data_IF_073979688006
#
_entry.id   IF_073979688006
#
_cell.length_a   1.000
_cell.length_b   1.000
_cell.length_c   1.000
_cell.angle_alpha   90.00
_cell.angle_beta   90.00
_cell.angle_gamma   90.00
#
_symmetry.space_group_name_H-M   'P 1'
#
loop_
_entity.id
_entity.type
_entity.pdbx_description
1 polymer ?
#
# COMPACT_ATOMS: atom_id res chain seq x y z
N UNK A 1 101.96 22.95 26.27
CA UNK A 1 101.04 21.91 24.52
C UNK A 1 100.47 21.18 25.75
N UNK A 2 100.46 20.31 26.65
CA UNK A 2 99.21 19.41 27.17
C UNK A 2 97.98 20.33 27.80
N UNK A 3 98.08 21.20 28.35
CA UNK A 3 96.70 22.31 28.77
C UNK A 3 95.76 22.22 27.71
N UNK A 4 96.17 23.25 26.44
CA UNK A 4 96.02 24.06 25.50
C UNK A 4 94.82 22.33 24.59
N UNK A 5 96.19 21.40 24.76
CA UNK A 5 94.89 20.37 23.84
C UNK A 5 93.74 19.53 24.65
N UNK A 6 94.32 19.53 26.28
CA UNK A 6 92.57 19.25 27.04
C UNK A 6 91.71 19.85 27.09
N UNK A 7 92.23 21.39 26.92
CA UNK A 7 90.94 22.42 27.03
C UNK A 7 89.85 22.28 25.16
N UNK A 8 91.03 22.32 24.32
CA UNK A 8 90.69 21.99 22.92
C UNK A 8 89.40 20.36 22.97
N UNK A 9 89.95 19.49 23.46
CA UNK A 9 89.17 18.08 23.46
C UNK A 9 87.90 18.49 24.44
N UNK A 10 87.60 19.30 25.73
CA UNK A 10 86.48 19.71 26.16
C UNK A 10 85.58 20.64 25.37
N UNK A 11 86.05 21.45 24.45
CA UNK A 11 85.28 21.91 23.52
C UNK A 11 84.40 21.73 22.89
N UNK A 12 85.60 20.71 22.02
CA UNK A 12 84.83 19.64 20.82
C UNK A 12 84.34 18.99 21.97
N UNK A 13 84.35 17.83 22.86
CA UNK A 13 83.77 16.84 23.59
C UNK A 13 82.00 17.73 23.83
N UNK A 14 82.27 19.16 24.20
CA UNK A 14 80.94 20.01 24.84
C UNK A 14 80.40 19.95 23.66
N UNK A 15 80.54 20.43 22.58
CA UNK A 15 80.50 20.78 21.38
C UNK A 15 79.40 20.02 20.76
N UNK A 16 80.20 18.40 20.64
CA UNK A 16 79.25 17.45 20.23
C UNK A 16 78.11 16.91 20.90
N UNK A 17 78.23 17.24 22.30
CA UNK A 17 76.93 16.85 22.85
C UNK A 17 76.37 17.82 22.80
N UNK A 18 76.55 19.34 22.61
CA UNK A 18 75.28 19.59 22.23
C UNK A 18 74.97 19.87 20.94
N UNK A 19 75.66 19.29 19.71
CA UNK A 19 75.21 19.03 18.79
C UNK A 19 74.18 17.56 18.42
N UNK A 20 74.43 16.70 19.14
CA UNK A 20 73.71 15.20 19.40
C UNK A 20 72.31 15.49 20.00
N UNK A 21 71.80 16.38 21.03
CA UNK A 21 71.18 16.96 21.79
C UNK A 21 70.30 17.85 20.96
N UNK A 22 70.27 18.69 20.34
CA UNK A 22 69.96 19.74 19.09
C UNK A 22 69.48 18.42 18.07
N UNK A 23 70.44 17.57 17.42
CA UNK A 23 69.46 16.51 17.00
C UNK A 23 68.88 15.81 16.94
N UNK A 24 68.53 14.61 18.39
CA UNK A 24 67.62 14.14 19.33
C UNK A 24 66.51 14.97 19.54
N UNK A 25 66.86 16.47 19.73
CA UNK A 25 65.46 17.12 19.98
C UNK A 25 64.43 17.77 18.52
N UNK A 26 65.19 17.82 17.30
CA UNK A 26 64.72 17.80 16.16
C UNK A 26 64.14 16.62 15.74
N UNK A 27 64.77 15.83 15.91
CA UNK A 27 64.15 13.83 15.51
C UNK A 27 62.79 13.65 15.71
N UNK A 28 62.73 13.92 17.50
CA UNK A 28 61.52 13.73 18.43
C UNK A 28 60.18 15.03 18.25
N UNK A 29 60.88 16.15 17.65
CA UNK A 29 59.89 17.14 16.86
C UNK A 29 59.43 16.73 15.77
N UNK A 30 59.89 15.86 14.85
CA UNK A 30 60.30 15.75 12.94
C UNK A 30 59.11 14.76 13.20
N UNK A 31 58.92 13.33 14.25
CA UNK A 31 58.56 12.50 14.76
C UNK A 31 57.13 12.75 15.16
N UNK A 32 56.86 13.50 16.03
CA UNK A 32 56.07 14.11 16.46
C UNK A 32 54.74 14.79 15.51
N UNK A 33 55.29 15.29 14.73
CA UNK A 33 54.70 16.48 13.83
C UNK A 33 54.25 15.34 12.29
N UNK A 34 55.29 14.47 11.96
CA UNK A 34 54.87 13.58 11.45
C UNK A 34 53.30 12.86 11.37
N UNK A 35 53.51 12.53 12.86
CA UNK A 35 52.19 11.58 13.63
C UNK A 35 51.46 12.19 13.54
N UNK A 36 51.27 13.71 13.96
CA UNK A 36 49.78 14.63 14.05
C UNK A 36 49.45 14.78 12.60
N UNK A 37 50.20 14.90 11.67
CA UNK A 37 49.55 15.04 10.53
C UNK A 37 49.09 13.73 9.89
N UNK A 38 49.64 12.75 10.16
CA UNK A 38 49.42 11.42 9.76
C UNK A 38 48.18 10.82 10.50
N UNK A 39 47.51 11.40 11.87
CA UNK A 39 46.52 11.04 12.67
C UNK A 39 45.18 11.87 12.57
N UNK A 40 45.70 13.22 11.73
CA UNK A 40 44.82 14.45 11.24
C UNK A 40 44.38 13.57 9.65
N UNK A 41 45.46 13.23 8.75
CA UNK A 41 44.94 12.51 7.91
C UNK A 41 44.13 11.24 7.77
N UNK A 42 44.11 10.20 8.75
CA UNK A 42 43.43 8.96 9.14
C UNK A 42 41.54 9.55 9.73
N UNK A 43 42.16 10.74 10.42
CA UNK A 43 40.48 11.19 11.12
C UNK A 43 40.06 11.61 9.96
N UNK A 44 40.46 12.58 9.03
CA UNK A 44 39.66 13.08 7.81
C UNK A 44 39.27 11.99 6.51
N UNK A 45 40.00 10.70 6.73
CA UNK A 45 39.90 9.91 6.05
C UNK A 45 38.80 9.23 6.01
N UNK A 46 38.72 8.85 7.67
CA UNK A 46 37.75 7.93 8.35
C UNK A 46 36.50 8.98 8.44
N UNK A 47 36.27 10.28 8.72
CA UNK A 47 34.98 11.27 8.48
C UNK A 47 34.48 10.74 6.62
N UNK A 48 35.29 11.27 5.91
CA UNK A 48 34.99 10.35 4.27
C UNK A 48 34.23 9.11 4.49
N UNK A 49 34.69 7.96 4.66
CA UNK A 49 34.30 7.27 4.57
C UNK A 49 32.96 6.74 5.37
N UNK A 50 32.42 7.88 6.14
CA UNK A 50 31.64 7.68 7.38
C UNK A 50 30.64 8.30 6.46
N UNK A 51 30.80 9.18 5.75
CA UNK A 51 30.03 10.35 5.19
C UNK A 51 29.27 9.83 4.02
N UNK A 52 30.50 8.60 3.14
CA UNK A 52 30.13 8.07 2.22
C UNK A 52 29.20 7.03 2.15
N UNK A 53 29.42 6.17 3.23
CA UNK A 53 28.26 4.94 4.37
C UNK A 53 26.75 5.46 4.15
N UNK A 54 27.15 6.64 4.87
CA UNK A 54 25.77 7.04 5.02
C UNK A 54 24.92 7.53 4.01
N UNK A 55 25.72 8.30 2.87
CA UNK A 55 25.27 8.09 1.40
C UNK A 55 24.79 7.08 0.69
N UNK A 56 25.26 6.04 0.94
CA UNK A 56 24.81 4.58 0.23
C UNK A 56 24.16 3.66 1.17
N UNK A 57 24.05 4.17 2.33
CA UNK A 57 22.67 3.82 2.91
C UNK A 57 21.46 4.67 2.97
N UNK A 58 21.48 5.50 2.47
CA UNK A 58 20.41 6.74 1.88
C UNK A 58 20.04 6.08 1.08
N UNK A 59 20.42 6.37 -0.25
CA UNK A 59 20.51 5.06 -1.72
C UNK A 59 19.60 3.80 -1.23
N UNK A 60 20.18 2.94 -0.67
CA UNK A 60 19.97 2.04 -0.19
C UNK A 60 18.32 1.72 0.25
N UNK A 61 18.27 2.91 0.67
CA UNK A 61 16.77 2.91 1.68
C UNK A 61 15.64 3.34 0.84
N UNK A 62 16.27 4.20 0.19
CA UNK A 62 15.37 5.20 -1.21
C UNK A 62 15.55 4.06 -2.61
N UNK A 63 16.15 3.19 -2.37
CA UNK A 63 16.24 1.73 -3.12
C UNK A 63 15.06 1.00 -2.87
N UNK A 64 15.04 0.52 -1.63
CA UNK A 64 14.66 -0.48 -1.69
C UNK A 64 12.51 -0.02 -1.08
N UNK A 65 12.70 1.01 -0.61
CA UNK A 65 11.19 1.84 -0.74
C UNK A 65 10.74 1.74 -2.61
N UNK A 66 11.65 2.21 -3.43
CA UNK A 66 11.31 2.62 -4.89
C UNK A 66 10.65 1.25 -5.18
N UNK A 67 11.33 -0.39 -4.73
CA UNK A 67 10.98 -1.45 -5.25
C UNK A 67 9.54 -1.88 -4.68
N UNK A 68 9.40 -1.18 -3.17
CA UNK A 68 8.31 -1.80 -2.52
C UNK A 68 7.03 -1.32 -2.99
N UNK A 69 7.04 0.05 -3.39
CA UNK A 69 6.27 0.68 -4.14
C UNK A 69 5.67 0.24 -5.37
N UNK A 70 7.04 0.22 -6.09
CA UNK A 70 6.25 -0.32 -7.75
C UNK A 70 6.32 -2.17 -7.53
N UNK A 71 6.05 -2.70 -6.50
CA UNK A 71 5.63 -4.28 -6.30
C UNK A 71 4.38 -3.76 -5.94
N UNK A 72 3.86 -3.07 -4.98
CA UNK A 72 2.43 -2.66 -4.43
C UNK A 72 1.36 -1.65 -5.68
N UNK A 73 2.58 -0.78 -6.78
CA UNK A 73 1.74 -0.38 -7.60
C UNK A 73 1.52 -2.28 -8.67
N UNK A 74 2.07 -2.89 -8.91
CA UNK A 74 2.10 -3.64 -9.94
C UNK A 74 0.53 -4.22 -8.85
N UNK A 75 0.58 -4.91 -7.66
CA UNK A 75 -0.20 -5.54 -7.02
C UNK A 75 -1.74 -4.74 -7.47
N UNK A 76 -1.99 -3.33 -7.26
CA UNK A 76 -2.94 -2.71 -7.16
C UNK A 76 -3.44 -2.65 -8.94
N UNK A 77 -2.80 -2.58 -10.19
CA UNK A 77 -2.69 -2.82 -11.44
C UNK A 77 -3.82 -3.88 -11.32
N UNK A 78 -2.66 -4.83 -11.29
CA UNK A 78 -3.23 -6.31 -11.56
C UNK A 78 -4.58 -6.91 -10.57
N UNK A 79 -4.62 -6.34 -9.75
CA UNK A 79 -5.53 -6.66 -8.76
C UNK A 79 -6.81 -6.00 -8.88
N UNK A 80 -6.74 -4.64 -9.63
CA UNK A 80 -8.03 -3.88 -10.61
C UNK A 80 -8.61 -5.04 -11.29
N UNK A 81 -7.59 -5.39 -12.24
CA UNK A 81 -7.90 -6.06 -13.34
C UNK A 81 -8.68 -7.69 -12.74
N UNK A 82 -7.80 -8.03 -11.86
CA UNK A 82 -8.73 -9.37 -11.96
C UNK A 82 -10.12 -9.31 -10.59
N UNK A 83 -10.10 -7.94 -9.99
CA UNK A 83 -11.56 -7.45 -9.69
C UNK A 83 -12.51 -7.21 -10.66
N UNK A 84 -12.12 -6.80 -12.26
CA UNK A 84 -13.17 -7.05 -13.33
C UNK A 84 -13.36 -7.97 -13.75
N UNK A 85 -12.86 -9.44 -13.32
CA UNK A 85 -12.58 -10.44 -14.03
C UNK A 85 -14.17 -11.29 -12.90
N UNK A 86 -13.41 -11.41 -11.60
CA UNK A 86 -14.62 -11.61 -10.32
C UNK A 86 -15.75 -11.15 -10.41
N UNK A 87 -16.05 -10.11 -11.08
CA UNK A 87 -17.02 -9.07 -11.15
C UNK A 87 -17.71 -9.71 -11.83
N UNK A 88 -17.40 -10.16 -13.49
CA UNK A 88 -18.09 -10.53 -14.35
C UNK A 88 -18.39 -11.69 -13.91
N UNK A 89 -17.81 -12.50 -13.23
CA UNK A 89 -17.88 -13.93 -13.01
C UNK A 89 -19.02 -14.41 -12.05
N UNK A 90 -19.16 -12.93 -11.46
CA UNK A 90 -20.07 -13.05 -9.91
C UNK A 90 -19.41 -14.10 -8.76
N UNK A 91 -18.05 -14.30 -8.94
CA UNK A 91 -17.70 -14.68 -7.54
C UNK A 91 -17.39 -13.72 -6.51
N UNK A 92 -18.27 -13.60 -6.15
CA UNK A 92 -18.33 -12.35 -4.54
C UNK A 92 -17.17 -12.51 -3.45
N UNK A 93 -17.06 -14.29 -3.45
CA UNK A 93 -16.29 -14.52 -2.07
C UNK A 93 -14.61 -13.94 -2.06
N UNK A 94 -14.60 -13.91 -3.79
CA UNK A 94 -12.72 -13.61 -3.87
C UNK A 94 -13.07 -12.50 -4.00
N UNK A 95 -13.94 -11.51 -4.63
CA UNK A 95 -14.24 -10.44 -5.36
C UNK A 95 -14.28 -9.08 -3.60
N UNK A 96 -14.94 -9.92 -2.48
CA UNK A 96 -14.86 -9.15 -1.27
C UNK A 96 -13.85 -9.06 -0.62
N UNK A 97 -13.08 -9.91 -0.62
CA UNK A 97 -10.94 -10.07 -0.31
C UNK A 97 -10.56 -9.05 -0.59
N UNK A 98 -10.31 -9.30 -2.42
CA UNK A 98 -9.59 -8.76 -3.32
C UNK A 98 -9.97 -6.99 -3.39
N UNK A 99 -11.40 -6.43 -3.65
CA UNK A 99 -11.80 -5.38 -3.01
C UNK A 99 -11.25 -4.47 -1.87
N UNK A 100 -10.93 -5.84 -0.76
CA UNK A 100 -10.62 -4.77 0.33
C UNK A 100 -9.13 -4.56 0.76
N UNK A 101 -8.38 -5.64 0.26
CA UNK A 101 -6.84 -5.40 0.15
C UNK A 101 -6.65 -4.42 -0.67
N UNK A 102 -7.50 -4.29 -1.99
CA UNK A 102 -6.99 -2.77 -3.18
C UNK A 102 -7.44 -2.07 -2.10
N UNK A 103 -8.06 -1.46 -1.28
CA UNK A 103 -8.38 -0.19 -0.57
C UNK A 103 -7.61 -0.06 0.56
N UNK A 104 -7.17 -1.36 1.20
CA UNK A 104 -5.80 -0.97 1.68
C UNK A 104 -4.65 -0.61 0.88
N UNK A 105 -4.67 -0.89 -0.09
CA UNK A 105 -3.17 -0.64 -1.23
C UNK A 105 -3.71 0.82 -1.26
N UNK A 106 -4.80 1.13 -2.22
CA UNK A 106 -5.16 2.50 -2.15
C UNK A 106 -4.65 3.71 -0.90
N UNK A 107 -5.52 3.25 0.22
CA UNK A 107 -4.95 4.09 1.46
C UNK A 107 -3.36 4.24 2.18
N UNK A 108 -2.59 2.86 1.59
CA UNK A 108 -1.27 3.16 1.63
C UNK A 108 -0.67 3.94 0.83
N UNK A 109 -1.32 4.21 -0.87
CA UNK A 109 -0.94 4.86 -1.73
C UNK A 109 -1.24 6.83 -1.25
N UNK A 110 -1.95 7.10 -0.60
CA UNK A 110 -2.42 8.36 0.11
C UNK A 110 -1.92 8.61 1.20
N UNK A 111 -1.84 7.87 1.85
CA UNK A 111 -1.13 7.90 3.83
C UNK A 111 0.20 8.13 3.77
N UNK A 112 0.92 7.08 3.43
CA UNK A 112 2.73 6.78 3.01
C UNK A 112 3.22 7.10 2.34
N UNK A 113 2.78 7.64 0.91
CA UNK A 113 3.60 8.16 -0.25
C UNK A 113 2.86 9.46 -0.83
N UNK A 114 1.79 10.03 0.35
CA UNK A 114 1.18 11.19 -0.31
C UNK A 114 1.01 11.71 -1.63
N UNK A 115 0.28 10.54 -2.21
CA UNK A 115 -0.26 10.39 -3.49
C UNK A 115 -1.59 11.21 -3.69
N UNK A 116 -1.25 12.44 -4.53
CA UNK A 116 -2.86 12.77 -4.82
C UNK A 116 -3.09 12.01 -5.53
N UNK A 117 -4.08 11.11 -5.76
CA UNK A 117 -4.47 10.24 -6.86
C UNK A 117 -5.53 11.28 -8.15
N UNK A 118 -5.56 12.63 -7.74
CA UNK A 118 -6.36 13.29 -8.79
C UNK A 118 -5.36 13.99 -9.70
N UNK A 119 -3.79 14.30 -9.24
CA UNK A 119 -3.01 14.79 -10.15
C UNK A 119 -2.18 13.42 -10.78
N UNK A 120 -2.27 12.29 -10.74
CA UNK A 120 -1.40 11.36 -11.51
C UNK A 120 -3.22 10.71 -12.36
N UNK A 121 -3.23 10.97 -13.99
CA UNK A 121 -4.14 10.73 -14.29
C UNK A 121 -4.05 8.77 -14.67
N UNK A 122 -2.87 8.49 -14.80
CA UNK A 122 -3.22 6.69 -14.53
C UNK A 122 -3.77 6.16 -13.47
N UNK A 123 -3.48 6.98 -12.25
CA UNK A 123 -4.07 6.45 -10.67
C UNK A 123 -5.49 6.38 -10.98
N UNK A 124 -6.12 7.25 -11.70
CA UNK A 124 -6.96 8.29 -11.35
C UNK A 124 -8.17 7.41 -12.49
N UNK A 125 -7.85 7.04 -13.67
CA UNK A 125 -8.16 5.78 -14.56
C UNK A 125 -8.85 4.53 -13.79
N UNK A 126 -7.08 3.68 -12.89
CA UNK A 126 -7.03 2.68 -12.51
C UNK A 126 -8.34 2.57 -11.07
N UNK A 127 -8.71 4.06 -10.47
CA UNK A 127 -9.41 3.91 -9.02
C UNK A 127 -11.11 4.58 -9.74
N UNK A 128 -11.16 4.57 -11.26
CA UNK A 128 -12.75 5.17 -11.98
C UNK A 128 -12.95 3.18 -12.47
N UNK A 129 -12.06 2.54 -12.83
CA UNK A 129 -11.92 1.08 -13.16
C UNK A 129 -12.40 0.68 -11.99
N UNK A 130 -11.86 0.91 -10.84
CA UNK A 130 -12.48 0.08 -9.71
C UNK A 130 -13.41 0.10 -9.34
N UNK A 131 -13.80 1.73 -9.34
CA UNK A 131 -15.18 1.86 -9.31
C UNK A 131 -16.29 1.40 -9.90
N UNK A 132 -15.64 0.95 -11.32
CA UNK A 132 -17.11 0.41 -11.87
C UNK A 132 -16.96 -0.84 -12.11
N UNK A 133 -16.13 -1.53 -11.32
CA UNK A 133 -16.10 -3.27 -11.20
C UNK A 133 -17.00 -3.19 -10.16
N UNK A 134 -16.85 -2.10 -8.99
CA UNK A 134 -17.84 -2.13 -7.83
C UNK A 134 -19.36 -1.90 -7.80
N UNK A 135 -19.91 -0.83 -9.12
CA UNK A 135 -21.04 -0.87 -9.71
C UNK A 135 -21.41 -1.87 -9.97
N UNK A 136 -20.86 -3.00 -10.98
CA UNK A 136 -21.16 -4.09 -11.67
C UNK A 136 -21.36 -5.38 -10.37
N UNK A 137 -20.57 -5.05 -9.72
CA UNK A 137 -20.84 -6.32 -8.38
C UNK A 137 -22.25 -5.90 -7.82
N UNK A 138 -21.87 -4.94 -7.25
CA UNK A 138 -23.45 -4.13 -6.52
C UNK A 138 -24.70 -4.32 -7.52
N UNK A 139 -24.75 -4.38 -8.84
CA UNK A 139 -26.09 -4.65 -9.47
C UNK A 139 -26.58 -5.93 -9.93
N UNK A 140 -25.22 -6.46 -9.79
CA UNK A 140 -25.50 -8.19 -10.11
C UNK A 140 -26.06 -8.72 -8.82
N UNK A 141 -25.48 -8.37 -7.39
CA UNK A 141 -26.22 -8.81 -5.95
C UNK A 141 -27.41 -8.09 -5.48
N UNK A 142 -27.80 -6.91 -6.73
CA UNK A 142 -28.97 -6.54 -6.74
C UNK A 142 -30.36 -7.99 -7.53
N UNK A 143 -29.10 -7.82 -9.00
CA UNK A 143 -30.18 -8.68 -9.41
C UNK A 143 -30.50 -10.42 -8.82
N UNK A 144 -29.49 -10.98 -8.20
CA UNK A 144 -29.37 -12.25 -7.62
C UNK A 144 -30.77 -12.38 -6.14
N UNK A 145 -30.51 -11.08 -5.54
CA UNK A 145 -31.36 -10.57 -4.16
C UNK A 145 -32.84 -10.71 -5.34
N UNK A 146 -33.31 -10.07 -5.83
CA UNK A 146 -34.56 -9.77 -6.57
C UNK A 146 -35.24 -11.18 -7.59
N UNK A 147 -34.20 -11.94 -8.09
CA UNK A 147 -34.29 -13.22 -8.74
C UNK A 147 -34.25 -14.35 -7.79
N UNK A 148 -34.23 -13.80 -6.60
CA UNK A 148 -34.31 -15.33 -4.81
C UNK A 148 -35.86 -15.51 -4.80
N UNK A 149 -36.07 -16.15 -5.20
CA UNK A 149 -37.85 -17.46 -5.01
C UNK A 149 -37.62 -18.34 -4.10
N UNK A 150 -38.24 -18.55 -3.07
CA UNK A 150 -37.84 -19.87 -1.98
C UNK A 150 -38.42 -21.10 -2.47
N UNK A 151 -39.54 -20.55 -3.34
CA UNK A 151 -40.30 -21.63 -4.35
C UNK A 151 -39.60 -22.45 -5.19
N UNK A 152 -38.73 -21.44 -6.20
CA UNK A 152 -38.67 -21.89 -7.16
C UNK A 152 -37.04 -22.12 -7.50
N UNK A 153 -36.01 -22.30 -6.26
CA UNK A 153 -34.59 -22.16 -5.80
C UNK A 153 -34.33 -23.93 -5.69
N UNK A 154 -33.75 -24.37 -6.72
CA UNK A 154 -33.21 -25.89 -6.64
C UNK A 154 -32.16 -26.28 -5.46
N UNK A 155 -31.70 -25.18 -5.56
CA UNK A 155 -30.08 -25.62 -4.77
C UNK A 155 -30.27 -24.07 -3.29
N UNK A 156 -31.11 -24.75 -2.25
CA UNK A 156 -30.83 -23.53 -1.59
C UNK A 156 -29.37 -23.59 -0.83
N UNK A 157 -28.42 -24.31 -0.78
CA UNK A 157 -27.22 -24.04 -0.37
C UNK A 157 -25.85 -22.98 -0.98
N UNK A 158 -26.27 -23.61 -2.41
CA UNK A 158 -25.40 -22.36 -2.87
C UNK A 158 -26.31 -21.58 -3.26
N UNK A 159 -27.34 -20.53 -3.30
CA UNK A 159 -27.83 -19.87 -3.42
C UNK A 159 -27.53 -18.80 -1.95
N UNK A 160 -28.18 -19.22 -0.80
CA UNK A 160 -27.58 -18.40 -0.01
C UNK A 160 -25.67 -18.63 0.57
N UNK A 161 -25.00 -19.26 -0.28
CA UNK A 161 -23.50 -19.19 0.13
C UNK A 161 -23.70 -17.73 -0.87
N UNK A 162 -23.75 -17.78 -2.13
CA UNK A 162 -23.84 -16.96 -2.77
C UNK A 162 -24.29 -15.29 -2.64
N UNK A 163 -25.60 -15.36 -1.78
CA UNK A 163 -26.30 -14.08 -1.20
C UNK A 163 -25.23 -13.73 -0.12
N UNK A 164 -24.55 -14.44 0.67
CA UNK A 164 -23.82 -14.06 1.88
C UNK A 164 -22.75 -13.03 1.66
N UNK A 165 -22.14 -13.78 0.29
CA UNK A 165 -21.26 -13.19 -0.18
C UNK A 165 -21.41 -12.26 -0.70
N UNK A 166 -22.23 -11.66 -1.28
CA UNK A 166 -22.83 -10.15 -1.53
C UNK A 166 -22.98 -9.74 -1.13
N UNK A 167 -23.56 -9.91 0.21
CA UNK A 167 -23.68 -9.06 1.48
C UNK A 167 -22.55 -8.62 2.11
N UNK A 168 -21.08 -9.52 1.83
CA UNK A 168 -20.13 -8.98 2.21
C UNK A 168 -19.25 -8.23 1.50
N UNK A 169 -19.32 -8.43 0.33
CA UNK A 169 -19.25 -7.30 -0.93
C UNK A 169 -19.45 -5.98 -0.47
N UNK A 170 -21.15 -5.70 -0.21
CA UNK A 170 -21.51 -4.52 0.02
C UNK A 170 -21.40 -4.00 1.51
N UNK A 171 -20.56 -5.15 2.52
CA UNK A 171 -20.19 -4.63 3.81
C UNK A 171 -18.95 -4.07 3.70
N UNK A 172 -17.93 -4.46 2.73
CA UNK A 172 -16.49 -4.03 2.25
C UNK A 172 -16.56 -2.68 1.63
N UNK A 173 -17.63 -2.34 0.50
CA UNK A 173 -17.66 -0.98 -0.08
C UNK A 173 -18.45 -0.56 0.87
N UNK A 174 -19.11 0.11 1.97
CA UNK A 174 -19.12 0.63 2.90
C UNK A 174 -20.35 0.71 3.13
N UNK A 175 -20.71 1.22 4.99
CA UNK A 175 -21.87 1.15 5.79
C UNK A 175 -22.92 2.01 4.89
N UNK A 176 -22.81 2.61 4.59
CA UNK A 176 -23.84 3.88 3.60
C UNK A 176 -24.07 3.15 2.01
N UNK A 177 -23.42 2.39 1.35
CA UNK A 177 -24.01 0.99 0.70
C UNK A 177 -25.30 0.49 1.14
N UNK A 178 -24.07 -0.17 1.85
CA UNK A 178 -25.42 -0.79 2.61
C UNK A 178 -26.70 -0.62 3.03
N UNK A 179 -26.79 0.65 3.63
CA UNK A 179 -28.26 1.22 4.02
C UNK A 179 -28.95 1.81 2.81
N UNK A 180 -28.49 1.98 1.92
CA UNK A 180 -28.96 2.49 0.33
C UNK A 180 -29.51 0.63 0.42
N UNK A 181 -28.91 -0.16 -0.01
CA UNK A 181 -28.97 -1.46 -0.64
C UNK A 181 -30.18 -2.02 0.10
N UNK A 182 -30.14 -1.44 1.31
CA UNK A 182 -31.10 -2.36 2.22
C UNK A 182 -32.87 -1.67 2.12
N UNK A 183 -32.68 -0.33 1.75
CA UNK A 183 -34.23 0.67 1.65
C UNK A 183 -34.82 0.35 0.25
N UNK A 184 -33.73 0.24 -1.07
CA UNK A 184 -33.89 -0.13 -2.05
C UNK A 184 -35.00 -1.27 -2.12
N UNK A 185 -34.15 -2.54 -1.65
CA UNK A 185 -34.53 -3.54 -1.31
C UNK A 185 -36.14 -4.29 -0.42
N UNK A 186 -36.07 -3.05 0.56
CA UNK A 186 -37.43 -2.96 1.02
C UNK A 186 -38.55 -2.21 0.31
N UNK A 187 -38.19 -1.00 -0.57
CA UNK A 187 -38.98 -0.69 -1.26
C UNK A 187 -39.59 -1.77 -2.13
N UNK A 188 -38.34 -2.28 -3.24
CA UNK A 188 -38.79 -3.05 -4.11
C UNK A 188 -39.64 -4.22 -3.96
N UNK A 189 -39.68 -4.94 -2.23
CA UNK A 189 -40.33 -6.19 -2.11
C UNK A 189 -42.11 -5.13 -1.90
N UNK A 190 -42.27 -4.37 -0.94
CA UNK A 190 -43.23 -3.72 -0.98
C UNK A 190 -44.07 -3.30 -2.48
N UNK A 191 -43.38 -3.06 -3.23
CA UNK A 191 -43.91 -3.20 -4.33
C UNK A 191 -44.51 -4.17 -4.97
N UNK A 192 -43.72 -5.16 -5.15
CA UNK A 192 -44.12 -6.52 -5.80
C UNK A 192 -45.30 -7.06 -4.88
N UNK A 193 -45.24 -7.20 -3.48
CA UNK A 193 -46.66 -7.54 -2.94
C UNK A 193 -47.63 -7.18 -2.83
N UNK A 194 -47.83 -5.35 -3.09
CA UNK A 194 -48.62 -4.95 -3.64
C UNK A 194 -49.15 -5.49 -4.97
N UNK A 195 -48.53 -5.37 -5.90
CA UNK A 195 -48.73 -5.61 -7.25
C UNK A 195 -49.31 -6.99 -7.13
N UNK A 196 -48.40 -8.11 -6.27
CA UNK A 196 -49.41 -9.24 -6.31
C UNK A 196 -50.88 -9.10 -6.01
N UNK A 197 -50.99 -8.76 -4.71
CA UNK A 197 -52.30 -8.18 -4.18
C UNK A 197 -53.39 -7.80 -5.23
N UNK A 198 -52.91 -6.30 -6.31
CA UNK A 198 -53.83 -6.00 -6.94
C UNK A 198 -53.94 -7.00 -8.49
N UNK A 199 -53.05 -7.84 -8.54
CA UNK A 199 -53.18 -8.89 -9.67
C UNK A 199 -54.53 -9.88 -9.65
N UNK A 200 -54.27 -10.30 -8.09
CA UNK A 200 -55.11 -11.28 -7.64
C UNK A 200 -56.51 -10.56 -7.65
N UNK A 201 -57.10 -9.53 -7.25
CA UNK A 201 -58.45 -9.09 -6.80
C UNK A 201 -58.96 -8.72 -8.18
N UNK A 202 -57.86 -8.35 -9.21
CA UNK A 202 -58.57 -8.03 -10.04
C UNK A 202 -58.56 -9.23 -11.44
N UNK A 203 -58.41 -10.31 -10.97
CA UNK A 203 -58.00 -12.17 -11.15
C UNK A 203 -59.57 -12.46 -10.89
N UNK A 204 -59.72 -12.26 -9.27
CA UNK A 204 -61.22 -12.21 -9.26
C UNK A 204 -62.49 -11.97 -9.57
N UNK A 205 -62.01 -10.36 -9.82
CA UNK A 205 -63.19 -9.41 -10.51
C UNK A 205 -63.51 -10.28 -11.49
N UNK A 206 -62.42 -10.53 -12.32
CA UNK A 206 -62.72 -11.09 -13.85
C UNK A 206 -63.39 -12.42 -13.89
N UNK A 207 -62.97 -13.05 -12.71
CA UNK A 207 -64.14 -14.38 -12.06
C UNK A 207 -65.23 -14.06 -11.77
N UNK A 208 -65.47 -13.56 -11.12
CA UNK A 208 -67.04 -12.97 -10.96
C UNK A 208 -67.49 -12.18 -11.92
N UNK A 209 -67.65 -11.62 -12.65
CA UNK A 209 -67.73 -10.94 -13.94
C UNK A 209 -68.54 -11.95 -14.91
N UNK A 210 -67.62 -12.44 -15.10
CA UNK A 210 -67.79 -14.14 -15.88
C UNK A 210 -68.63 -14.71 -15.31
N UNK A 211 -68.41 -15.53 -14.39
CA UNK A 211 -69.77 -16.63 -13.74
C UNK A 211 -71.11 -15.58 -13.94
N UNK A 212 -71.33 -14.08 -13.25
CA UNK A 212 -72.35 -13.58 -13.47
C UNK A 212 -72.78 -13.32 -15.40
N UNK A 213 -71.81 -13.13 -15.78
CA UNK A 213 -72.33 -12.89 -17.18
C UNK A 213 -72.61 -13.80 -17.95
N UNK A 214 -72.03 -15.60 -17.25
CA UNK A 214 -72.59 -16.86 -17.61
C UNK A 214 -74.27 -17.42 -17.17
N UNK A 215 -74.15 -16.76 -15.58
CA UNK A 215 -75.63 -17.25 -14.86
C UNK A 215 -76.87 -16.42 -15.56
N UNK A 216 -76.94 -15.45 -15.90
CA UNK A 216 -77.49 -14.45 -16.40
C UNK A 216 -78.45 -14.62 -17.65
#
# INVERSE_FOLDING_TARGET
MKTAEVKRLGEEFSTNIRYAAVHRMRTQTSVRDTNENKALQSERMVDEICRDIRELDNCKSNLSLGITTLQKLHMLVSGVSQLKDDASKQSYDRASHLLSALDDLWHYFQTQLHVNINNTPQLKKLKQEMDTARKTLLDAIDRDFRLFDPKVVIDMREMNHRLKYGCQVIDVIGKEERTKFIERFCQTQVIYAYIHTYMYMYMYMYMYMYIIYVYV
#
